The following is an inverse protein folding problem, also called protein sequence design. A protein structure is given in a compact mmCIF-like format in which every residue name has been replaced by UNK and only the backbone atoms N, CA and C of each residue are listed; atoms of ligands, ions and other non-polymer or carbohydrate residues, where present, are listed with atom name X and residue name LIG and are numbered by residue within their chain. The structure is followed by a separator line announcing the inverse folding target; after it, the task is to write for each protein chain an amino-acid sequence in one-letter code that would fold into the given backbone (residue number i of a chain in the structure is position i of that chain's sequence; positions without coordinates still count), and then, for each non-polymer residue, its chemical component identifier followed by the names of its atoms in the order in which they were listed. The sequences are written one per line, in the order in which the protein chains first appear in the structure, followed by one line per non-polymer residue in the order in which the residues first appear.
data_IF_418800001910
#
_entry.id   IF_418800001910
#
_cell.length_a   1.000
_cell.length_b   1.000
_cell.length_c   1.000
_cell.angle_alpha   90.00
_cell.angle_beta   90.00
_cell.angle_gamma   90.00
#
_symmetry.space_group_name_H-M   'P 1'
#
loop_
_entity.id
_entity.type
_entity.pdbx_description
1 polymer ?
#
# COMPACT_ATOMS: atom_id res chain seq x y z
N UNK A 1 19.45 -14.26 -3.15
CA UNK A 1 20.06 -12.92 -4.02
C UNK A 1 21.32 -12.98 -3.84
N UNK A 2 22.32 -12.34 -2.58
CA UNK A 2 23.78 -12.91 -2.54
C UNK A 2 24.46 -14.25 -3.09
N UNK A 3 24.32 -14.80 -2.08
CA UNK A 3 24.65 -16.24 -2.78
C UNK A 3 23.69 -16.66 -3.90
N UNK A 4 22.64 -16.58 -4.59
CA UNK A 4 22.57 -16.88 -5.33
C UNK A 4 23.02 -16.67 -6.80
N UNK A 5 23.70 -14.95 -6.31
CA UNK A 5 24.72 -14.74 -7.77
C UNK A 5 25.95 -15.58 -7.67
N UNK A 6 26.26 -15.44 -6.01
CA UNK A 6 27.67 -16.28 -5.83
C UNK A 6 27.79 -17.37 -6.67
N UNK A 7 26.81 -18.13 -6.47
CA UNK A 7 26.40 -20.05 -6.88
C UNK A 7 26.37 -20.05 -8.88
N UNK A 8 25.98 -18.64 -9.05
CA UNK A 8 25.75 -18.81 -10.49
C UNK A 8 26.68 -18.23 -11.14
N UNK A 9 27.26 -17.36 -10.41
CA UNK A 9 28.90 -16.41 -11.81
C UNK A 9 29.86 -17.27 -11.19
N UNK A 10 30.75 -17.62 -9.75
CA UNK A 10 32.03 -18.23 -9.42
C UNK A 10 32.16 -19.56 -10.29
N UNK A 11 31.00 -20.39 -10.79
CA UNK A 11 31.87 -21.85 -11.02
C UNK A 11 31.76 -21.35 -12.95
N UNK A 12 31.40 -20.32 -13.57
CA UNK A 12 31.46 -19.77 -14.61
C UNK A 12 32.73 -19.31 -15.12
N UNK A 13 33.64 -18.44 -14.34
CA UNK A 13 34.45 -17.74 -13.82
C UNK A 13 35.40 -18.05 -14.18
N UNK A 14 35.51 -19.36 -13.05
CA UNK A 14 35.97 -20.43 -12.93
C UNK A 14 36.63 -21.23 -14.20
N UNK A 15 35.57 -21.73 -15.23
CA UNK A 15 35.20 -22.10 -16.34
C UNK A 15 35.98 -21.48 -17.85
N UNK A 16 35.45 -20.05 -17.62
CA UNK A 16 36.15 -19.06 -18.96
C UNK A 16 37.61 -18.61 -18.80
N UNK A 17 38.29 -18.27 -20.11
CA UNK A 17 39.35 -17.77 -20.10
C UNK A 17 39.10 -16.88 -21.01
N UNK A 18 40.38 -15.92 -21.19
CA UNK A 18 40.90 -14.69 -21.71
C UNK A 18 39.50 -13.81 -21.13
N UNK A 19 39.17 -13.03 -22.83
CA UNK A 19 37.78 -12.06 -22.86
C UNK A 19 36.65 -12.51 -22.22
N UNK A 20 36.25 -13.43 -22.27
CA UNK A 20 35.33 -14.14 -21.63
C UNK A 20 35.10 -14.37 -20.23
N UNK A 21 36.16 -14.61 -19.63
CA UNK A 21 36.43 -14.61 -18.23
C UNK A 21 36.04 -13.55 -17.52
N UNK A 22 36.98 -11.79 -18.28
CA UNK A 22 36.90 -10.93 -17.99
C UNK A 22 35.21 -10.35 -17.97
N UNK A 23 34.72 -10.50 -19.48
CA UNK A 23 33.24 -9.99 -19.48
C UNK A 23 32.27 -10.94 -18.23
N UNK A 24 32.27 -12.21 -17.55
CA UNK A 24 31.62 -12.68 -16.72
C UNK A 24 32.63 -12.25 -15.56
N UNK A 25 33.37 -11.81 -15.17
CA UNK A 25 33.55 -11.20 -13.76
C UNK A 25 33.28 -9.62 -13.72
N UNK A 26 33.03 -8.55 -14.90
CA UNK A 26 32.70 -7.50 -14.33
C UNK A 26 30.99 -8.10 -14.50
N UNK A 27 30.39 -8.69 -15.40
CA UNK A 27 28.73 -8.58 -14.86
C UNK A 27 28.86 -8.97 -13.68
N UNK A 28 29.37 -10.53 -13.08
CA UNK A 28 29.54 -10.80 -11.91
C UNK A 28 29.78 -9.64 -10.57
N UNK A 29 30.51 -8.52 -10.77
CA UNK A 29 30.75 -7.58 -9.78
C UNK A 29 29.53 -6.40 -10.07
N UNK A 30 29.16 -6.73 -10.88
CA UNK A 30 27.68 -5.56 -11.27
C UNK A 30 26.86 -6.39 -10.52
N UNK A 31 26.55 -7.40 -11.21
CA UNK A 31 25.15 -8.10 -10.28
C UNK A 31 25.34 -8.26 -8.85
N UNK A 32 26.49 -8.83 -7.96
CA UNK A 32 26.59 -8.64 -6.64
C UNK A 32 27.10 -7.75 -5.96
N UNK A 33 27.21 -5.89 -6.65
CA UNK A 33 26.85 -4.87 -5.70
C UNK A 33 25.49 -4.94 -5.92
N UNK A 34 24.61 -4.74 -7.50
CA UNK A 34 23.47 -4.63 -6.90
C UNK A 34 22.25 -5.14 -6.14
N UNK A 35 22.97 -6.67 -6.04
CA UNK A 35 22.06 -7.93 -5.37
C UNK A 35 22.65 -7.38 -3.50
N UNK A 36 23.97 -6.81 -3.07
CA UNK A 36 24.25 -6.42 -1.82
C UNK A 36 23.50 -5.17 -2.05
N UNK A 37 22.76 -3.92 -2.32
CA UNK A 37 22.20 -3.10 -2.22
C UNK A 37 20.47 -3.28 -2.27
N UNK A 38 20.06 -4.85 -2.52
CA UNK A 38 18.78 -5.03 -2.38
C UNK A 38 18.99 -5.25 -0.98
N UNK A 39 18.40 -4.69 -0.29
CA UNK A 39 17.46 -5.06 0.82
C UNK A 39 16.42 -5.40 0.69
N UNK A 40 15.22 -6.26 1.81
CA UNK A 40 13.97 -6.73 1.96
C UNK A 40 13.09 -4.98 1.47
N UNK A 41 13.90 -3.84 2.31
CA UNK A 41 13.28 -2.76 2.22
C UNK A 41 13.01 -1.80 0.53
N UNK A 42 13.95 -2.44 0.09
CA UNK A 42 13.43 -2.12 -1.73
C UNK A 42 12.29 -2.50 -2.34
N UNK A 43 12.19 -4.21 -1.46
CA UNK A 43 10.63 -4.49 -2.05
C UNK A 43 9.50 -4.27 -1.37
N UNK A 44 9.51 -3.65 0.00
CA UNK A 44 8.75 -2.96 0.08
C UNK A 44 8.84 -1.04 0.14
N UNK A 45 7.66 -0.26 -0.66
CA UNK A 45 7.80 0.86 -0.39
C UNK A 45 6.76 2.18 -0.32
N UNK A 46 6.57 3.27 -0.19
CA UNK A 46 5.64 3.95 1.09
C UNK A 46 5.13 4.84 0.18
N UNK A 47 3.93 5.10 -0.15
CA UNK A 47 3.57 6.25 -0.41
C UNK A 47 2.67 7.31 0.58
N UNK A 48 3.24 8.66 1.02
CA UNK A 48 3.24 8.96 2.60
C UNK A 48 2.06 9.71 2.20
N UNK A 49 1.14 10.21 2.89
CA UNK A 49 -0.13 11.07 3.32
C UNK A 49 -0.01 12.73 3.10
N UNK A 50 1.18 12.97 3.00
CA UNK A 50 1.25 14.60 2.65
C UNK A 50 2.26 14.68 1.51
N UNK A 51 1.87 15.00 0.13
CA UNK A 51 2.80 15.05 -0.92
C UNK A 51 3.65 15.99 -0.52
N UNK A 52 3.28 17.06 0.16
CA UNK A 52 4.02 18.20 0.09
C UNK A 52 5.67 18.17 0.79
N UNK A 53 5.40 17.57 2.19
CA UNK A 53 5.78 17.05 2.86
C UNK A 53 7.19 15.93 2.75
N UNK A 54 6.39 15.45 1.70
CA UNK A 54 7.24 13.72 1.27
C UNK A 54 8.17 14.39 0.28
N UNK A 55 8.05 15.29 -0.52
CA UNK A 55 9.02 15.41 -1.95
C UNK A 55 10.24 16.62 -1.33
N UNK A 56 11.38 16.35 -1.74
CA UNK A 56 12.25 17.96 -1.42
C UNK A 56 12.11 18.87 -2.37
N UNK A 57 11.75 19.93 -1.81
CA UNK A 57 11.47 21.06 -3.23
C UNK A 57 12.84 21.76 -3.51
N UNK A 58 13.87 21.20 -3.14
CA UNK A 58 15.08 21.72 -3.97
C UNK A 58 15.46 20.50 -5.04
N UNK A 59 14.96 19.10 -5.18
CA UNK A 59 15.27 18.18 -5.97
C UNK A 59 14.33 18.64 -7.18
N UNK A 60 14.84 17.88 -8.34
CA UNK A 60 13.69 17.75 -9.60
C UNK A 60 13.03 16.50 -9.08
N UNK A 61 11.70 16.28 -10.16
CA UNK A 61 11.20 15.51 -10.20
C UNK A 61 11.88 14.10 -11.07
N UNK A 62 12.80 14.39 -11.68
CA UNK A 62 13.61 13.29 -12.31
C UNK A 62 14.61 12.82 -10.80
N UNK A 63 14.95 13.70 -10.57
CA UNK A 63 16.50 13.50 -9.28
C UNK A 63 15.55 12.69 -8.30
N UNK A 64 14.19 13.00 -7.35
CA UNK A 64 13.18 12.52 -6.41
C UNK A 64 13.11 10.96 -7.00
N UNK A 65 12.70 11.11 -8.46
CA UNK A 65 12.33 9.84 -8.63
C UNK A 65 13.82 8.75 -8.85
N UNK A 66 14.46 9.37 -9.73
CA UNK A 66 15.97 9.03 -9.88
C UNK A 66 16.59 8.10 -8.03
N UNK A 67 16.56 9.20 -7.13
CA UNK A 67 17.18 8.43 -6.44
C UNK A 67 17.22 7.22 -5.44
N UNK A 68 15.45 6.68 -5.69
CA UNK A 68 16.21 5.10 -4.87
C UNK A 68 16.47 4.09 -5.94
N UNK A 69 16.44 4.47 -7.16
CA UNK A 69 17.54 3.71 -8.18
C UNK A 69 19.09 3.63 -8.00
N UNK A 70 19.22 4.65 -7.72
CA UNK A 70 21.17 5.51 -7.20
C UNK A 70 21.44 4.57 -6.19
N UNK A 71 20.83 5.01 -5.25
CA UNK A 71 20.72 4.48 -3.83
C UNK A 71 20.66 2.45 -3.65
N UNK A 72 20.01 2.35 -4.26
CA UNK A 72 20.30 1.04 -5.13
C UNK A 72 21.30 0.35 -5.56
N UNK A 73 22.03 1.16 -5.83
CA UNK A 73 23.42 0.95 -6.85
C UNK A 73 23.55 0.79 -8.28
N UNK A 74 22.56 1.32 -8.78
CA UNK A 74 22.35 1.86 -9.92
C UNK A 74 22.90 2.74 -10.54
N UNK A 75 23.87 3.15 -11.47
CA UNK A 75 24.66 4.18 -11.98
C UNK A 75 24.85 4.32 -13.49
N UNK A 76 24.14 3.60 -14.39
CA UNK A 76 24.18 3.71 -15.70
C UNK A 76 23.46 4.94 -15.99
N UNK A 77 22.91 5.63 -16.51
CA UNK A 77 22.37 7.14 -16.81
C UNK A 77 21.22 6.25 -17.63
N UNK A 78 21.71 5.51 -18.77
CA UNK A 78 20.64 5.31 -19.77
C UNK A 78 19.40 4.54 -19.35
N UNK A 79 19.45 3.56 -18.10
CA UNK A 79 19.36 2.35 -17.57
C UNK A 79 18.46 3.67 -16.90
N UNK A 80 18.65 4.66 -15.88
CA UNK A 80 17.98 5.29 -15.02
C UNK A 80 17.30 6.06 -15.76
N UNK A 81 17.40 6.82 -16.54
CA UNK A 81 16.56 7.63 -17.61
C UNK A 81 15.41 6.97 -18.13
N UNK A 82 15.53 5.44 -18.84
CA UNK A 82 14.61 4.96 -19.38
C UNK A 82 13.41 4.80 -17.99
N UNK A 83 13.53 4.22 -17.17
CA UNK A 83 13.01 4.09 -15.56
C UNK A 83 12.00 5.12 -15.24
N UNK A 84 12.90 6.25 -15.21
CA UNK A 84 12.22 7.40 -14.56
C UNK A 84 11.07 8.00 -15.95
N UNK A 85 11.77 8.48 -17.01
CA UNK A 85 10.76 8.76 -18.10
C UNK A 85 9.33 7.54 -18.02
N UNK A 86 9.70 6.28 -18.23
CA UNK A 86 8.34 5.23 -18.20
C UNK A 86 7.47 5.16 -16.77
N UNK A 87 7.75 5.71 -15.64
CA UNK A 87 7.41 5.53 -14.85
C UNK A 87 6.13 7.13 -14.74
N UNK A 88 7.15 8.03 -14.90
CA UNK A 88 6.11 9.64 -15.08
C UNK A 88 5.01 9.32 -16.18
N UNK A 89 5.21 8.47 -17.57
CA UNK A 89 4.04 7.98 -18.52
C UNK A 89 3.42 7.23 -17.67
N UNK A 90 3.51 6.15 -17.05
CA UNK A 90 2.53 5.30 -16.22
C UNK A 90 1.92 6.06 -14.91
N UNK A 91 2.48 6.63 -14.56
CA UNK A 91 1.22 7.78 -13.32
C UNK A 91 0.83 9.04 -14.46
N UNK A 92 0.35 9.52 -15.51
CA UNK A 92 -0.03 9.97 -16.42
C UNK A 92 0.63 11.41 -16.44
N UNK A 93 1.77 11.63 -16.17
CA UNK A 93 2.54 12.46 -16.04
C UNK A 93 3.41 12.11 -17.57
N UNK A 94 3.98 13.61 -18.36
CA UNK A 94 4.68 13.90 -19.33
C UNK A 94 6.25 13.88 -18.72
N UNK A 95 7.18 13.50 -19.97
CA UNK A 95 8.59 13.86 -19.91
C UNK A 95 9.37 15.12 -19.16
N UNK A 96 8.63 15.73 -20.03
CA UNK A 96 8.83 17.01 -19.64
C UNK A 96 8.57 17.54 -18.72
N UNK A 97 8.03 16.83 -17.48
CA UNK A 97 7.99 17.12 -16.37
C UNK A 97 9.36 16.30 -15.68
N UNK A 98 10.04 15.75 -15.99
CA UNK A 98 11.00 15.53 -15.18
C UNK A 98 12.13 16.61 -14.76
N UNK A 99 12.04 17.56 -15.35
CA UNK A 99 13.02 18.74 -15.35
C UNK A 99 12.35 19.98 -14.36
N UNK A 100 11.25 19.62 -13.70
CA UNK A 100 10.69 20.87 -12.96
C UNK A 100 10.75 19.96 -11.82
N UNK A 101 10.69 21.38 -10.73
CA UNK A 101 10.33 21.13 -9.23
C UNK A 101 8.89 20.67 -8.42
N UNK A 102 8.91 20.05 -7.59
CA UNK A 102 7.37 19.95 -7.09
C UNK A 102 6.67 20.61 -6.54
N UNK A 103 7.25 22.05 -6.41
CA UNK A 103 6.56 23.48 -6.31
C UNK A 103 5.65 23.75 -7.65
N UNK A 104 6.45 23.52 -8.76
CA UNK A 104 5.66 23.72 -9.78
C UNK A 104 4.16 23.06 -10.64
N UNK A 105 3.46 21.98 -9.25
CA UNK A 105 2.86 20.99 -9.66
C UNK A 105 1.21 21.07 -8.49
N UNK A 106 0.50 21.01 -9.42
CA UNK A 106 -1.11 20.69 -8.51
C UNK A 106 -1.00 19.77 -7.13
N UNK A 107 -1.83 19.41 -6.61
CA UNK A 107 -1.29 17.96 -5.17
C UNK A 107 -1.98 16.92 -5.49
N UNK A 108 -2.58 17.01 -6.39
CA UNK A 108 -2.77 15.59 -7.04
C UNK A 108 -1.36 14.93 -8.24
N UNK A 109 -0.64 15.94 -9.03
CA UNK A 109 0.26 15.81 -9.65
C UNK A 109 1.65 15.76 -8.50
N UNK A 110 1.76 16.37 -7.34
CA UNK A 110 2.82 15.75 -7.15
C UNK A 110 2.26 14.66 -6.01
N UNK A 111 1.00 14.10 -5.83
CA UNK A 111 0.75 12.69 -5.17
C UNK A 111 1.47 11.79 -6.19
N UNK A 112 0.67 11.80 -7.72
CA UNK A 112 1.45 11.36 -8.61
C UNK A 112 3.17 10.81 -8.67
N UNK A 113 3.55 12.05 -8.72
CA UNK A 113 5.20 11.89 -8.58
C UNK A 113 5.70 11.04 -6.91
N UNK A 114 5.33 11.08 -6.10
CA UNK A 114 5.28 10.14 -4.34
C UNK A 114 4.56 8.44 -5.16
N UNK A 115 4.04 8.69 -6.30
CA UNK A 115 3.72 7.10 -6.35
C UNK A 115 5.03 6.42 -7.34
N UNK A 116 4.93 7.76 -8.48
CA UNK A 116 6.25 7.46 -9.60
C UNK A 116 7.57 7.03 -8.66
N UNK A 117 7.81 7.76 -7.28
CA UNK A 117 9.03 7.48 -6.72
C UNK A 117 8.77 6.15 -6.11
N UNK A 118 8.22 5.59 -5.41
CA UNK A 118 7.69 4.43 -5.15
C UNK A 118 8.00 3.41 -6.31
N UNK A 119 7.02 3.04 -7.22
CA UNK A 119 6.39 2.13 -8.37
C UNK A 119 7.80 2.09 -8.68
N UNK A 120 9.17 3.13 -9.09
CA UNK A 120 10.28 2.76 -10.45
C UNK A 120 11.12 1.90 -9.41
N UNK A 121 11.02 1.47 -8.26
CA UNK A 121 11.88 0.73 -7.63
C UNK A 121 11.80 -0.94 -7.85
N UNK A 122 9.99 -1.03 -8.53
CA UNK A 122 9.73 -1.90 -8.71
C UNK A 122 9.49 -3.15 -7.77
N UNK A 123 8.60 -2.56 -6.58
CA UNK A 123 8.42 -3.18 -5.42
C UNK A 123 7.93 -4.51 -5.37
N UNK A 124 7.74 -5.19 -4.31
CA UNK A 124 6.22 -6.29 -4.44
C UNK A 124 5.18 -5.63 -3.69
N UNK A 125 5.27 -4.57 -3.07
CA UNK A 125 4.73 -4.21 -2.03
C UNK A 125 4.41 -2.85 -1.64
N UNK A 126 3.10 -1.78 -2.14
CA UNK A 126 3.42 -0.80 -1.41
C UNK A 126 2.71 -0.78 -0.29
N UNK A 127 3.14 0.19 0.57
CA UNK A 127 1.87 1.01 1.59
C UNK A 127 1.47 2.12 1.41
N UNK A 128 0.35 2.58 1.74
CA UNK A 128 -0.13 3.54 0.87
C UNK A 128 -1.01 4.06 2.36
N UNK A 129 -0.06 5.30 3.12
CA UNK A 129 -0.75 5.78 3.80
C UNK A 129 -1.34 7.14 3.70
N UNK A 130 -2.73 6.97 3.69
CA UNK A 130 -3.94 7.96 3.40
C UNK A 130 -3.40 8.34 2.19
N UNK A 131 -3.11 7.73 0.94
CA UNK A 131 -2.76 8.90 -0.16
C UNK A 131 -3.18 9.59 -0.89
N UNK A 132 -4.59 9.62 -0.51
CA UNK A 132 -5.47 10.52 -1.10
C UNK A 132 -6.54 11.67 0.09
N UNK A 133 -5.88 11.71 1.17
CA UNK A 133 -6.62 12.79 2.40
C UNK A 133 -6.70 13.96 2.37
N UNK A 134 -5.42 14.49 1.70
CA UNK A 134 -5.09 15.87 1.18
C UNK A 134 -5.43 16.20 -0.12
N UNK A 135 -6.34 15.67 -0.90
CA UNK A 135 -7.15 15.47 -2.26
C UNK A 135 -8.29 16.00 -2.63
N UNK A 136 -9.02 16.76 -3.36
CA UNK A 136 -9.94 17.10 -4.04
C UNK A 136 -10.81 15.57 -4.44
N UNK A 137 -11.93 15.53 -3.89
CA UNK A 137 -12.83 14.36 -4.57
C UNK A 137 -12.55 13.88 -6.43
N UNK A 138 -12.76 14.66 -6.75
CA UNK A 138 -12.52 14.00 -8.31
C UNK A 138 -10.84 14.10 -8.26
N UNK A 139 -9.54 13.81 -7.75
CA UNK A 139 -8.71 13.89 -8.03
C UNK A 139 -8.64 12.79 -7.32
N UNK A 140 -9.10 12.54 -6.07
CA UNK A 140 -8.88 11.45 -5.11
C UNK A 140 -9.58 10.24 -5.76
N UNK A 141 -10.49 10.14 -7.07
CA UNK A 141 -10.92 9.12 -7.51
C UNK A 141 -9.84 8.88 -8.51
N UNK A 142 -9.16 10.02 -9.32
CA UNK A 142 -8.41 9.88 -10.21
C UNK A 142 -6.66 8.93 -9.60
N UNK A 143 -6.49 9.04 -8.50
CA UNK A 143 -5.51 8.69 -7.75
C UNK A 143 -5.71 7.28 -7.49
N UNK A 144 -6.73 6.84 -6.70
CA UNK A 144 -7.10 5.64 -6.62
C UNK A 144 -7.43 4.79 -7.70
N UNK A 145 -8.14 5.55 -8.69
CA UNK A 145 -7.86 4.39 -10.41
C UNK A 145 -6.47 4.29 -10.80
N UNK A 146 -5.79 4.90 -10.70
CA UNK A 146 -4.27 5.25 -10.72
C UNK A 146 -3.53 4.16 -9.97
N UNK A 147 -3.73 3.75 -8.77
CA UNK A 147 -3.20 2.82 -7.85
C UNK A 147 -3.59 1.56 -8.33
N UNK A 148 -5.25 1.42 -8.65
CA UNK A 148 -5.21 0.21 -8.93
C UNK A 148 -5.31 -0.45 -10.24
N UNK A 149 -4.99 0.54 -11.28
CA UNK A 149 -4.21 0.39 -13.03
C UNK A 149 -3.08 -0.17 -12.43
N UNK A 150 -2.40 0.25 -11.24
CA UNK A 150 -1.13 0.05 -11.15
C UNK A 150 -0.88 -1.34 -10.61
N UNK A 151 -1.92 -1.73 -9.39
CA UNK A 151 -1.99 -2.80 -8.74
C UNK A 151 -1.73 -4.16 -9.87
N UNK A 152 -2.54 -4.15 -11.06
CA UNK A 152 -3.09 -4.73 -12.29
C UNK A 152 -1.83 -5.26 -12.57
N UNK A 153 -1.30 -3.94 -13.68
CA UNK A 153 -0.44 -3.74 -14.20
C UNK A 153 1.13 -4.59 -13.71
N UNK A 154 1.60 -4.15 -12.80
CA UNK A 154 2.40 -4.94 -12.07
C UNK A 154 2.46 -5.56 -11.09
N UNK A 155 1.13 -6.27 -10.71
CA UNK A 155 1.49 -7.61 -9.67
C UNK A 155 1.53 -7.04 -8.37
N UNK A 156 1.16 -5.54 -8.22
CA UNK A 156 1.35 -5.04 -6.89
C UNK A 156 0.63 -5.75 -5.81
N UNK A 157 1.27 -5.94 -4.43
CA UNK A 157 0.31 -5.77 -3.00
C UNK A 157 0.32 -4.56 -2.50
N UNK A 158 -1.14 -4.10 -2.41
CA UNK A 158 -1.09 -2.51 -1.70
C UNK A 158 -1.92 -2.91 -0.35
N UNK A 159 -1.11 -1.94 0.72
CA UNK A 159 -1.68 -2.21 2.10
C UNK A 159 -2.30 -0.60 1.98
N UNK A 160 -3.64 -0.45 2.21
CA UNK A 160 -4.19 0.74 1.84
C UNK A 160 -4.56 1.25 3.15
N UNK A 161 -4.01 2.42 3.64
CA UNK A 161 -4.53 2.97 5.14
C UNK A 161 -5.38 4.00 4.79
N UNK A 162 -6.30 4.32 5.31
CA UNK A 162 -7.50 5.12 5.26
C UNK A 162 -8.78 4.91 6.01
N UNK A 163 -9.24 6.82 6.25
CA UNK A 163 -10.55 6.82 6.84
C UNK A 163 -11.56 6.98 6.40
N UNK A 164 -11.91 6.63 5.17
CA UNK A 164 -13.12 7.18 3.95
C UNK A 164 -13.59 5.80 3.71
N UNK A 165 -14.32 5.01 4.22
CA UNK A 165 -14.41 3.67 4.28
C UNK A 165 -15.19 3.14 2.92
N UNK A 166 -15.95 3.93 2.10
CA UNK A 166 -16.49 3.78 0.88
C UNK A 166 -15.26 3.55 -0.06
N UNK A 167 -13.87 4.64 -0.27
CA UNK A 167 -12.82 4.26 -0.89
C UNK A 167 -12.67 3.06 -0.53
N UNK A 168 -12.35 2.43 0.89
CA UNK A 168 -12.06 1.34 0.93
C UNK A 168 -12.44 -0.12 0.45
N UNK A 169 -13.93 0.34 0.72
CA UNK A 169 -15.11 -0.59 0.43
C UNK A 169 -14.88 -0.84 -1.76
N UNK A 170 -14.27 0.53 -2.52
CA UNK A 170 -13.74 0.07 -3.19
C UNK A 170 -13.17 -0.87 -4.08
N UNK A 171 -11.53 0.01 -2.78
CA UNK A 171 -10.32 -0.40 -3.43
C UNK A 171 -9.51 -1.69 -2.64
N UNK A 172 -10.28 -2.41 -1.41
CA UNK A 172 -9.69 -3.34 -1.23
C UNK A 172 -10.17 -4.69 -0.90
N UNK A 173 -9.67 -5.92 -1.60
CA UNK A 173 -10.19 -7.13 -1.23
C UNK A 173 -10.12 -7.75 0.31
N UNK A 174 -9.94 -6.99 1.36
CA UNK A 174 -9.89 -7.29 2.32
C UNK A 174 -9.75 -6.27 3.65
N UNK A 175 -10.36 -6.05 4.18
CA UNK A 175 -10.55 -5.16 5.45
C UNK A 175 -10.27 -5.03 6.61
N UNK A 176 -9.18 -4.72 7.23
CA UNK A 176 -8.24 -4.62 8.19
C UNK A 176 -9.54 -3.90 9.30
N UNK A 177 -10.46 -3.40 10.36
CA UNK A 177 -10.58 -2.58 11.38
C UNK A 177 -9.91 -2.22 12.11
N UNK A 178 -9.09 -1.36 12.47
CA UNK A 178 -8.89 -0.90 13.62
C UNK A 178 -9.02 0.06 15.13
N UNK A 179 -8.67 -0.36 16.28
CA UNK A 179 -9.53 0.23 17.08
C UNK A 179 -8.32 0.48 18.17
N UNK A 180 -7.99 1.82 18.63
CA UNK A 180 -7.05 2.53 19.80
C UNK A 180 -5.62 1.16 19.72
N UNK A 181 -5.02 1.20 18.02
CA UNK A 181 -4.08 0.47 17.94
C UNK A 181 -4.29 -1.14 18.31
N UNK A 182 -5.33 -1.63 18.54
CA UNK A 182 -5.60 -3.03 18.09
C UNK A 182 -6.43 -3.27 16.73
N UNK A 183 -6.35 -4.62 16.60
CA UNK A 183 -7.24 -4.99 15.35
C UNK A 183 -8.38 -5.64 15.86
N UNK A 184 -9.43 -5.21 15.74
CA UNK A 184 -10.66 -5.84 16.14
C UNK A 184 -11.94 -6.73 15.24
N UNK A 185 -11.40 -6.44 13.74
CA UNK A 185 -11.94 -6.83 13.13
C UNK A 185 -11.35 -6.87 11.59
N UNK A 186 -11.29 -8.05 10.72
CA UNK A 186 -10.70 -8.45 9.70
C UNK A 186 -11.87 -9.42 9.08
N UNK A 187 -11.86 -9.23 7.53
CA UNK A 187 -12.85 -9.86 6.72
C UNK A 187 -12.60 -9.43 5.09
N UNK A 188 -12.87 -9.93 4.30
CA UNK A 188 -13.17 -9.71 2.88
C UNK A 188 -14.26 -7.86 3.04
N UNK A 189 -13.89 -7.30 1.85
CA UNK A 189 -14.74 -6.07 2.10
C UNK A 189 -16.39 -6.21 1.50
N UNK A 190 -16.71 -7.30 1.21
CA UNK A 190 -18.08 -8.23 0.66
C UNK A 190 -18.68 -8.36 2.14
N UNK A 191 -17.94 -9.20 3.20
CA UNK A 191 -18.22 -9.74 4.14
C UNK A 191 -18.48 -8.59 5.57
N UNK A 192 -17.46 -8.10 5.41
CA UNK A 192 -17.24 -6.74 6.27
C UNK A 192 -18.22 -5.99 6.02
N UNK A 193 -18.87 -5.39 4.77
CA UNK A 193 -20.05 -4.71 4.83
C UNK A 193 -21.12 -5.28 5.38
N UNK A 194 -21.15 -6.73 4.78
CA UNK A 194 -22.99 -7.18 4.60
C UNK A 194 -22.98 -7.79 5.86
N UNK A 195 -22.34 -7.98 6.86
CA UNK A 195 -22.25 -8.94 8.79
C UNK A 195 -20.80 -8.25 8.53
N UNK A 196 -21.27 -6.58 10.04
CA UNK A 196 -20.18 -6.34 10.63
C UNK A 196 -20.45 -7.13 11.89
N UNK A 197 -19.45 -6.91 12.95
CA UNK A 197 -19.99 -8.25 14.04
C UNK A 197 -19.24 -7.02 15.39
N UNK A 198 -18.08 -7.09 14.90
CA UNK A 198 -17.34 -5.58 16.50
C UNK A 198 -18.47 -4.47 16.26
N UNK A 199 -19.08 -4.43 17.45
CA UNK A 199 -19.66 -3.02 17.61
C UNK A 199 -18.92 -1.72 17.07
N UNK A 200 -17.99 -1.32 17.00
CA UNK A 200 -17.15 -0.14 16.76
C UNK A 200 -17.06 -0.39 14.94
N UNK A 201 -16.68 -1.55 14.36
CA UNK A 201 -17.73 -1.69 12.69
C UNK A 201 -18.50 -1.02 12.53
N UNK A 202 -19.55 -1.65 13.48
CA UNK A 202 -21.18 -0.98 12.92
C UNK A 202 -21.19 0.64 13.12
N UNK A 203 -20.57 1.05 14.54
CA UNK A 203 -20.16 2.52 14.23
C UNK A 203 -19.76 3.12 13.25
N UNK A 204 -18.55 2.69 13.07
CA UNK A 204 -17.91 3.26 11.92
C UNK A 204 -18.99 2.91 10.30
N UNK A 205 -19.70 1.94 10.06
CA UNK A 205 -20.49 1.47 9.04
C UNK A 205 -21.32 2.52 8.77
N UNK A 206 -22.24 2.78 10.06
CA UNK A 206 -23.70 3.41 10.20
C UNK A 206 -23.01 4.88 10.06
N UNK A 207 -21.68 5.37 10.11
CA UNK A 207 -21.45 6.99 10.29
C UNK A 207 -21.26 6.97 8.38
N UNK A 208 -20.93 6.09 7.47
CA UNK A 208 -21.27 6.53 5.95
C UNK A 208 -22.34 6.97 5.61
N UNK A 209 -22.27 7.93 4.92
CA UNK A 209 -23.71 8.86 4.50
C UNK A 209 -24.46 8.06 3.36
N UNK A 210 -25.84 8.09 3.16
CA UNK A 210 -26.12 7.42 2.14
C UNK A 210 -26.67 8.82 1.38
N UNK A 211 -26.63 7.98 -0.29
CA UNK A 211 -27.44 8.61 -1.33
C UNK A 211 -28.51 9.40 -1.06
N UNK A 212 -29.40 8.53 -0.55
CA UNK A 212 -30.88 9.40 -0.68
C UNK A 212 -31.04 10.15 1.30
N UNK A 213 -31.47 11.37 0.54
CA UNK A 213 -31.23 12.63 1.70
C UNK A 213 -32.67 12.16 2.67
N UNK A 214 -33.84 11.65 2.48
CA UNK A 214 -34.75 11.35 2.98
C UNK A 214 -34.48 10.14 4.18
N UNK A 215 -33.48 9.24 3.52
CA UNK A 215 -33.12 8.56 4.75
C UNK A 215 -31.99 8.52 5.52
N UNK A 216 -31.08 9.55 4.98
CA UNK A 216 -30.12 10.42 5.95
C UNK A 216 -30.79 10.75 7.07
N UNK A 217 -31.74 11.64 7.42
CA UNK A 217 -32.62 12.60 8.15
C UNK A 217 -33.05 11.50 9.22
N UNK A 218 -34.03 10.37 8.82
CA UNK A 218 -33.92 9.53 9.58
C UNK A 218 -33.33 8.37 10.18
N UNK A 219 -32.31 8.22 9.79
CA UNK A 219 -30.84 7.63 10.18
C UNK A 219 -30.35 7.63 11.98
N UNK A 220 -30.46 6.86 12.55
CA UNK A 220 -30.05 6.63 14.13
C UNK A 220 -28.55 6.46 13.78
N UNK A 221 -27.52 7.19 13.85
CA UNK A 221 -25.82 6.48 14.36
C UNK A 221 -25.52 6.21 15.12
N UNK A 222 -24.79 5.05 15.05
CA UNK A 222 -24.69 4.31 16.37
C UNK A 222 -23.42 4.56 17.08
N UNK A 223 -23.58 4.62 18.35
CA UNK A 223 -22.41 5.38 18.94
C UNK A 223 -21.35 4.54 19.48
N UNK A 224 -20.27 3.82 19.35
CA UNK A 224 -19.78 2.62 20.16
C UNK A 224 -19.31 3.23 21.57
N UNK A 225 -19.22 2.62 22.45
CA UNK A 225 -19.46 3.03 24.31
C UNK A 225 -18.55 1.34 24.66
N UNK A 226 -17.46 1.61 24.34
CA UNK A 226 -16.79 -0.05 24.91
C UNK A 226 -16.96 -0.71 25.96
N UNK A 227 -17.07 0.69 27.05
CA UNK A 227 -17.54 0.10 28.98
C UNK A 227 -19.01 -0.67 28.83
N UNK A 228 -20.02 -0.07 27.69
CA UNK A 228 -20.99 -0.91 27.63
C UNK A 228 -21.25 -1.69 26.78
N UNK A 229 -20.30 -2.26 25.86
CA UNK A 229 -20.60 -3.45 24.47
C UNK A 229 -19.94 -4.22 25.41
N UNK A 230 -18.89 -3.98 26.03
CA UNK A 230 -18.08 -5.63 26.14
C UNK A 230 -17.95 -5.32 27.85
N UNK A 231 -17.81 -6.56 28.20
CA UNK A 231 -17.11 -6.93 29.91
C UNK A 231 -16.28 -7.75 29.38
N UNK A 232 -15.02 -7.15 29.60
CA UNK A 232 -13.74 -8.23 29.44
C UNK A 232 -12.96 -7.94 30.73
N UNK A 233 -13.55 -8.22 31.93
CA UNK A 233 -12.91 -8.07 33.17
C UNK A 233 -12.65 -9.27 33.84
N UNK A 234 -13.16 -10.34 33.26
CA UNK A 234 -12.70 -11.87 33.75
C UNK A 234 -12.32 -12.86 32.63
N UNK A 235 -12.90 -12.46 31.28
CA UNK A 235 -12.63 -12.89 30.13
C UNK A 235 -11.97 -11.94 28.85
N UNK A 236 -10.79 -12.01 28.80
CA UNK A 236 -10.65 -11.09 27.97
C UNK A 236 -10.37 -11.93 26.47
N UNK A 237 -10.59 -10.66 25.02
CA UNK A 237 -10.59 -10.77 24.47
C UNK A 237 -9.68 -10.94 23.51
N UNK A 238 -9.81 -12.26 22.34
CA UNK A 238 -8.87 -12.75 21.51
C UNK A 238 -9.39 -12.49 19.78
N UNK A 239 -8.39 -12.41 19.06
CA UNK A 239 -9.09 -12.20 17.66
C UNK A 239 -9.34 -13.83 17.44
N UNK A 240 -10.75 -14.12 17.05
CA UNK A 240 -11.28 -15.33 16.64
C UNK A 240 -11.90 -16.09 15.07
N UNK A 241 -11.62 -16.42 14.61
CA UNK A 241 -12.52 -16.53 13.30
C UNK A 241 -13.67 -17.19 13.55
N UNK A 242 -14.95 -16.68 13.36
CA UNK A 242 -16.39 -16.70 13.28
C UNK A 242 -16.72 -17.92 12.17
N UNK A 243 -16.76 -16.72 11.06
CA UNK A 243 -16.49 -17.80 9.67
C UNK A 243 -15.08 -17.84 8.55
N UNK A 244 -15.03 -18.62 7.95
CA UNK A 244 -13.79 -18.54 6.86
C UNK A 244 -13.04 -17.25 6.80
N UNK A 245 -11.96 -17.01 6.62
CA UNK A 245 -11.47 -15.55 6.96
C UNK A 245 -11.96 -14.76 7.33
N UNK A 246 -12.91 -14.43 8.32
CA UNK A 246 -13.86 -13.27 8.98
C UNK A 246 -13.40 -13.35 10.82
N UNK A 247 -12.37 -12.78 11.02
CA UNK A 247 -12.02 -12.86 12.07
C UNK A 247 -12.08 -11.22 13.54
N UNK A 248 -12.67 -11.80 14.42
CA UNK A 248 -13.00 -10.46 15.25
C UNK A 248 -12.11 -11.10 16.64
N UNK A 249 -12.28 -9.59 17.19
CA UNK A 249 -12.07 -9.62 18.81
C UNK A 249 -13.29 -9.83 19.37
N UNK A 250 -13.12 -10.65 20.28
CA UNK A 250 -14.00 -10.83 21.19
C UNK A 250 -13.97 -12.45 22.01
N UNK A 251 -14.45 -12.42 23.32
CA UNK A 251 -14.11 -13.42 24.29
C UNK A 251 -15.54 -14.33 23.91
N UNK A 252 -15.11 -15.52 25.16
CA UNK A 252 -16.75 -16.13 24.95
C UNK A 252 -17.88 -16.12 24.77
N UNK A 253 -18.71 -15.10 25.22
CA UNK A 253 -19.88 -14.94 25.46
C UNK A 253 -20.42 -14.18 23.49
N UNK A 254 -19.39 -13.49 23.82
CA UNK A 254 -19.63 -12.61 22.10
C UNK A 254 -19.28 -13.56 21.08
N UNK A 255 -18.26 -14.55 21.53
CA UNK A 255 -18.24 -15.45 20.05
C UNK A 255 -19.20 -15.82 19.87
N UNK A 256 -20.09 -16.68 21.02
CA UNK A 256 -21.40 -17.38 21.10
C UNK A 256 -22.41 -16.66 20.27
N UNK A 257 -22.72 -15.23 20.67
CA UNK A 257 -23.79 -14.27 20.19
C UNK A 257 -23.34 -14.02 18.60
N UNK A 258 -21.95 -13.95 17.98
CA UNK A 258 -21.73 -13.54 16.84
C UNK A 258 -22.24 -14.81 15.72
N UNK A 259 -21.62 -16.16 16.68
CA UNK A 259 -22.38 -17.15 15.26
C UNK A 259 -23.65 -17.45 15.60
N UNK A 260 -24.53 -17.21 16.62
CA UNK A 260 -25.84 -16.75 16.74
C UNK A 260 -26.38 -16.10 15.70
N UNK A 261 -26.05 -14.54 16.02
CA UNK A 261 -26.53 -13.59 14.34
C UNK A 261 -26.28 -14.53 13.33
N UNK A 262 -25.09 -14.79 12.73
CA UNK A 262 -24.59 -15.71 11.39
C UNK A 262 -25.57 -16.76 11.31
N UNK A 263 -26.13 -17.45 12.68
CA UNK A 263 -27.17 -18.86 11.95
C UNK A 263 -26.48 -19.78 11.83
N UNK A 264 -24.85 -19.96 12.82
CA UNK A 264 -24.23 -21.07 12.76
C UNK A 264 -24.23 -22.00 13.54
N UNK A 265 -25.00 -21.80 14.64
CA UNK A 265 -25.31 -23.02 15.66
C UNK A 265 -26.15 -24.01 15.42
#
# INVERSE_FOLDING_TARGET
MLKEVDDKYRPLIEQAQGEEQAKLKAEYEYKRRVASHQRYITQIQMIFQDPIASLDPRMTVYETIAEGLRIRGERDKAIIDEKVYRVLELVGLVREHATRYPHEFSGGQRQRIGVARAVVMNPEMIIADEPVSALDVSIQAQVINLLNDLRHELGLTILFIAHDLSVVKYFSDRIGVMYYGKMVELATSDELFEHPLHPYTRSLLSAIPLPDPVYEKNRKRITYEPLKEHDYSVDKPSMREILPGHFVQCNDAEFAAYRRQLNLD
#
